data_IF_892988381677
#
_entry.id   IF_892988381677
#
_cell.length_a   1.000
_cell.length_b   1.000
_cell.length_c   1.000
_cell.angle_alpha   90.00
_cell.angle_beta   90.00
_cell.angle_gamma   90.00
#
_symmetry.space_group_name_H-M   'P 1'
#
loop_
_entity.id
_entity.type
_entity.pdbx_description
1 polymer ?
#
# COMPACT_ATOMS: atom_id res chain seq x y z
N UNK A 1 -21.74 -23.68 -6.00
CA UNK A 1 -21.50 -25.07 -5.24
C UNK A 1 -20.40 -24.82 -4.62
N UNK A 2 -20.57 -24.99 -3.24
CA UNK A 2 -19.35 -25.37 -1.91
C UNK A 2 -18.75 -26.48 -2.15
N UNK A 3 -17.34 -27.02 -2.13
CA UNK A 3 -16.59 -27.86 -2.23
C UNK A 3 -16.71 -28.13 -0.91
N UNK A 4 -17.17 -29.25 0.39
CA UNK A 4 -16.90 -29.89 1.57
C UNK A 4 -15.45 -30.65 1.02
N UNK A 5 -15.12 -30.38 2.56
CA UNK A 5 -13.95 -31.26 2.69
C UNK A 5 -13.08 -32.36 1.56
N UNK A 6 -12.00 -31.73 1.49
CA UNK A 6 -10.57 -32.55 0.72
C UNK A 6 -9.35 -32.75 1.81
N UNK A 7 -10.06 -32.68 3.34
CA UNK A 7 -9.05 -33.79 4.41
C UNK A 7 -9.83 -34.78 4.45
N UNK A 8 -9.21 -35.61 3.63
CA UNK A 8 -9.13 -36.96 3.49
C UNK A 8 -7.88 -37.78 3.39
N UNK A 9 -7.15 -37.89 3.69
CA UNK A 9 -6.05 -39.05 4.49
C UNK A 9 -5.31 -39.12 3.34
N UNK A 10 -3.76 -38.41 3.99
CA UNK A 10 -2.54 -38.57 3.37
C UNK A 10 -1.95 -37.02 3.44
N UNK A 11 -0.16 -37.38 4.66
CA UNK A 11 0.12 -36.38 5.14
C UNK A 11 0.62 -35.29 3.65
N UNK A 12 0.17 -34.29 3.45
CA UNK A 12 0.55 -33.45 2.87
C UNK A 12 -0.11 -31.98 2.97
N UNK A 13 -0.05 -31.19 3.58
CA UNK A 13 -0.66 -29.57 3.79
C UNK A 13 -0.12 -28.62 2.52
N UNK A 14 -0.61 -29.21 1.49
CA UNK A 14 -0.41 -28.28 0.71
C UNK A 14 -0.94 -26.82 0.78
N UNK A 15 0.05 -25.60 0.12
CA UNK A 15 -0.22 -24.53 0.21
C UNK A 15 -1.96 -24.22 0.01
N UNK A 16 -1.94 -23.28 0.38
CA UNK A 16 -3.40 -22.30 -0.41
C UNK A 16 -3.15 -22.16 -1.60
N UNK A 17 -1.66 -21.46 -2.01
CA UNK A 17 -0.74 -21.76 -2.96
C UNK A 17 -1.28 -22.18 -4.00
N UNK A 18 -0.84 -23.69 -3.62
CA UNK A 18 -1.17 -24.34 -4.24
C UNK A 18 -2.19 -24.90 -5.25
N UNK A 19 -3.54 -24.91 -4.10
CA UNK A 19 -4.69 -25.48 -4.06
C UNK A 19 -5.57 -24.69 -5.56
N UNK A 20 -4.92 -23.49 -5.92
CA UNK A 20 -5.49 -22.32 -6.62
C UNK A 20 -5.19 -22.61 -7.93
N UNK A 21 -4.00 -23.19 -8.55
CA UNK A 21 -3.89 -23.69 -9.84
C UNK A 21 -3.72 -25.42 -10.31
N UNK A 22 -5.48 -25.45 -10.15
CA UNK A 22 -5.36 -26.61 -10.04
C UNK A 22 -7.07 -26.82 -11.61
N UNK A 23 -7.42 -27.80 -12.35
CA UNK A 23 -8.51 -27.97 -13.55
C UNK A 23 -9.27 -27.49 -12.87
N UNK A 24 -10.13 -27.94 -11.78
CA UNK A 24 -11.45 -27.47 -11.29
C UNK A 24 -12.26 -26.43 -11.74
N UNK A 25 -11.51 -25.25 -11.67
CA UNK A 25 -11.96 -23.87 -11.63
C UNK A 25 -12.11 -23.02 -12.66
N UNK A 26 -12.36 -23.43 -14.17
CA UNK A 26 -12.23 -22.35 -15.34
C UNK A 26 -13.70 -23.01 -16.16
N UNK A 27 -14.24 -21.58 -16.09
CA UNK A 27 -16.13 -21.99 -16.90
C UNK A 27 -15.65 -20.60 -17.48
N UNK A 28 -16.70 -20.27 -18.67
CA UNK A 28 -16.10 -19.28 -19.59
C UNK A 28 -16.67 -17.74 -19.39
N UNK A 29 -17.35 -17.58 -18.13
CA UNK A 29 -17.56 -16.16 -17.51
C UNK A 29 -16.56 -16.10 -16.65
N UNK A 30 -15.59 -17.06 -16.27
CA UNK A 30 -14.60 -16.67 -15.27
C UNK A 30 -13.19 -16.32 -15.69
N UNK A 31 -13.15 -17.03 -17.19
CA UNK A 31 -11.86 -16.48 -18.02
C UNK A 31 -11.87 -15.19 -18.69
N UNK A 32 -13.42 -14.55 -18.79
CA UNK A 32 -13.37 -13.18 -18.79
C UNK A 32 -12.55 -12.29 -17.50
N UNK A 33 -12.96 -12.87 -16.55
CA UNK A 33 -12.79 -11.80 -15.51
C UNK A 33 -11.06 -12.06 -15.15
N UNK A 34 -10.57 -13.17 -15.34
CA UNK A 34 -9.11 -13.50 -15.34
C UNK A 34 -8.23 -12.59 -16.65
N UNK A 35 -8.57 -12.57 -17.67
CA UNK A 35 -8.02 -11.49 -18.91
C UNK A 35 -8.15 -10.18 -18.39
N UNK A 36 -9.19 -9.94 -17.66
CA UNK A 36 -9.53 -8.24 -16.97
C UNK A 36 -8.66 -7.77 -15.83
N UNK A 37 -7.99 -9.07 -15.19
CA UNK A 37 -7.58 -9.03 -14.35
C UNK A 37 -6.39 -8.89 -14.35
N UNK A 38 -5.82 -9.84 -15.53
CA UNK A 38 -4.47 -9.55 -16.05
C UNK A 38 -3.74 -8.38 -17.01
N UNK A 39 -4.67 -7.69 -17.55
CA UNK A 39 -4.96 -6.43 -18.32
C UNK A 39 -4.43 -5.33 -17.56
N UNK A 40 -5.20 -5.37 -16.55
CA UNK A 40 -5.66 -4.24 -15.23
C UNK A 40 -3.76 -4.06 -14.74
N UNK A 41 -3.34 -5.55 -14.53
CA UNK A 41 -2.25 -5.44 -13.98
C UNK A 41 -0.97 -5.29 -14.63
N UNK A 42 -1.27 -5.21 -15.71
CA UNK A 42 -0.41 -4.56 -17.16
C UNK A 42 -0.02 -3.40 -17.21
N UNK A 43 -1.68 -2.86 -17.02
CA UNK A 43 -1.59 -1.50 -16.98
C UNK A 43 -1.10 -0.49 -15.72
N UNK A 44 -1.42 -1.25 -14.75
CA UNK A 44 -1.07 -0.64 -13.47
C UNK A 44 0.35 -1.12 -13.30
N UNK A 45 1.21 -2.00 -13.71
CA UNK A 45 2.89 -2.07 -14.05
C UNK A 45 3.42 -0.73 -14.71
N UNK A 46 2.77 -0.86 -15.87
CA UNK A 46 3.43 0.82 -16.92
C UNK A 46 3.46 1.69 -16.08
N UNK A 47 2.22 2.27 -15.38
CA UNK A 47 1.69 3.22 -14.77
C UNK A 47 2.72 3.34 -13.16
N UNK A 48 2.52 2.35 -12.55
CA UNK A 48 3.48 2.46 -11.48
C UNK A 48 5.05 2.36 -11.42
N UNK A 49 5.47 2.42 -12.22
CA UNK A 49 6.86 2.00 -13.14
C UNK A 49 7.16 3.51 -13.58
N UNK A 50 6.73 4.07 -14.33
CA UNK A 50 6.70 5.27 -15.10
C UNK A 50 6.73 6.43 -14.49
N UNK A 51 5.61 6.17 -13.20
CA UNK A 51 4.95 7.26 -12.57
C UNK A 51 5.99 7.48 -11.31
N UNK A 52 6.38 5.87 -10.48
CA UNK A 52 7.66 6.00 -9.53
C UNK A 52 9.07 6.59 -10.37
N UNK A 53 9.41 5.96 -11.15
CA UNK A 53 10.57 6.68 -11.98
C UNK A 53 10.77 8.60 -12.13
N UNK A 54 9.54 8.94 -12.63
CA UNK A 54 9.42 9.90 -12.47
C UNK A 54 9.42 10.71 -11.39
N UNK A 55 9.21 10.37 -10.10
CA UNK A 55 9.01 10.79 -8.51
C UNK A 55 10.81 10.49 -7.83
N UNK A 56 11.00 9.83 -8.48
CA UNK A 56 12.28 9.50 -8.17
C UNK A 56 13.43 10.57 -8.49
N UNK A 57 13.37 10.44 -10.19
CA UNK A 57 13.80 12.05 -10.60
C UNK A 57 13.99 12.84 -10.35
N UNK A 58 12.35 13.42 -10.13
CA UNK A 58 11.77 15.05 -9.45
C UNK A 58 12.56 15.35 -8.30
N UNK A 59 12.70 14.34 -7.19
CA UNK A 59 13.49 14.43 -5.73
C UNK A 59 14.59 14.23 -5.92
N UNK A 60 15.42 14.03 -6.94
CA UNK A 60 17.01 14.09 -7.17
C UNK A 60 16.93 15.63 -7.38
N UNK A 61 16.31 16.39 -8.01
CA UNK A 61 16.17 17.39 -8.49
C UNK A 61 16.34 18.36 -7.35
N UNK A 62 14.91 18.26 -6.20
CA UNK A 62 14.67 19.07 -5.11
C UNK A 62 15.71 18.71 -3.56
N UNK A 63 15.97 20.29 -3.71
CA UNK A 63 17.01 20.34 -2.55
C UNK A 63 16.22 21.04 -1.34
N UNK A 64 15.49 21.45 -1.07
CA UNK A 64 14.65 22.60 0.02
C UNK A 64 14.09 21.39 0.68
N UNK A 65 13.68 19.87 0.32
CA UNK A 65 12.91 18.76 1.39
C UNK A 65 13.89 18.61 2.52
N UNK A 66 13.43 18.51 3.55
CA UNK A 66 13.78 18.06 4.57
C UNK A 66 14.53 16.68 4.46
N UNK A 67 15.64 16.40 4.63
CA UNK A 67 16.72 15.24 4.49
C UNK A 67 16.15 14.08 4.70
N UNK A 68 15.57 14.09 5.94
CA UNK A 68 14.82 12.63 6.58
C UNK A 68 13.28 12.05 5.91
N UNK A 69 12.31 13.57 5.59
CA UNK A 69 11.26 12.94 4.77
C UNK A 69 11.70 12.57 3.45
N UNK A 70 12.53 13.26 2.88
CA UNK A 70 12.82 13.16 1.39
C UNK A 70 13.82 11.65 1.59
N UNK A 71 14.19 10.98 2.38
CA UNK A 71 14.29 9.48 2.43
C UNK A 71 13.33 8.70 2.54
N UNK A 72 12.62 8.84 3.07
CA UNK A 72 11.06 8.25 3.31
C UNK A 72 10.13 8.15 1.93
N UNK A 73 10.04 9.49 1.16
CA UNK A 73 9.94 9.57 0.02
C UNK A 73 10.30 8.63 -1.29
N UNK A 74 11.75 8.68 -1.10
CA UNK A 74 12.61 8.17 -2.18
C UNK A 74 12.31 6.52 -1.71
N UNK A 75 12.20 6.25 -0.42
CA UNK A 75 11.55 4.56 -0.27
C UNK A 75 11.04 4.07 -0.59
N UNK A 76 9.40 4.89 -0.17
CA UNK A 76 8.21 4.63 -0.95
C UNK A 76 8.03 4.63 -2.83
N UNK A 77 8.76 5.34 -3.53
CA UNK A 77 8.92 5.74 -4.66
C UNK A 77 9.84 3.88 -5.23
N UNK A 78 10.93 3.48 -4.58
CA UNK A 78 11.76 2.74 -4.84
C UNK A 78 11.02 1.12 -4.99
N UNK A 79 9.78 1.29 -3.53
CA UNK A 79 9.03 0.17 -3.18
C UNK A 79 8.22 0.26 -4.18
N UNK A 80 7.27 1.11 -4.77
CA UNK A 80 6.26 1.10 -6.16
C UNK A 80 6.82 0.99 -7.35
N UNK A 81 7.99 1.69 -7.37
CA UNK A 81 8.80 0.94 -8.84
C UNK A 81 8.67 -0.30 -8.73
N UNK A 82 9.71 -0.94 -7.85
CA UNK A 82 9.70 -2.24 -7.90
C UNK A 82 8.69 -3.35 -7.75
N UNK A 83 7.42 -2.74 -6.94
CA UNK A 83 5.95 -3.39 -7.60
C UNK A 83 5.30 -3.22 -8.97
N UNK A 84 5.90 -2.13 -9.28
CA UNK A 84 5.53 -2.09 -10.91
C UNK A 84 6.94 -2.56 -12.18
N UNK A 85 7.56 -3.03 -11.70
CA UNK A 85 8.68 -3.80 -12.67
C UNK A 85 8.84 -5.48 -12.47
N UNK A 86 8.05 -5.59 -11.22
CA UNK A 86 8.39 -7.23 -10.77
C UNK A 86 7.21 -7.71 -10.07
N UNK A 87 6.28 -7.14 -9.40
CA UNK A 87 5.03 -7.92 -8.33
C UNK A 87 4.03 -7.57 -9.70
N UNK A 88 3.77 -6.85 -10.06
CA UNK A 88 2.47 -6.69 -11.15
C UNK A 88 2.67 -7.72 -12.47
N UNK A 89 3.93 -7.59 -12.93
CA UNK A 89 4.29 -8.09 -14.33
C UNK A 89 3.94 -10.13 -13.63
N UNK A 90 4.71 -10.40 -12.53
CA UNK A 90 4.23 -11.70 -11.97
C UNK A 90 2.74 -12.12 -11.85
N UNK A 91 2.04 -11.42 -11.39
CA UNK A 91 0.77 -11.28 -10.90
C UNK A 91 -0.11 -11.61 -12.22
N UNK A 92 0.23 -10.92 -13.20
CA UNK A 92 -0.40 -10.96 -14.84
C UNK A 92 0.08 -12.15 -15.24
N UNK A 93 0.92 -12.39 -15.28
CA UNK A 93 1.80 -14.13 -15.80
C UNK A 93 1.05 -14.70 -14.78
N UNK A 94 0.48 -14.80 -13.93
CA UNK A 94 -0.46 -15.75 -12.84
C UNK A 94 -1.81 -16.24 -13.42
N UNK A 95 -2.59 -14.76 -13.82
CA UNK A 95 -3.53 -14.65 -14.27
C UNK A 95 -3.58 -15.70 -15.62
N UNK A 96 -2.55 -15.56 -16.83
CA UNK A 96 -2.31 -15.47 -17.82
C UNK A 96 -2.26 -16.70 -18.21
N UNK A 97 -1.23 -17.87 -17.45
CA UNK A 97 -0.97 -18.74 -17.11
C UNK A 97 -2.47 -19.83 -16.76
N UNK A 98 -3.35 -19.46 -15.61
CA UNK A 98 -4.16 -20.11 -15.39
C UNK A 98 -5.06 -20.12 -16.28
N UNK A 99 -5.16 -19.12 -17.32
CA UNK A 99 -6.00 -18.91 -18.34
C UNK A 99 -6.10 -19.48 -19.34
N UNK A 100 -5.00 -20.00 -19.97
CA UNK A 100 -4.09 -20.75 -20.66
C UNK A 100 -3.87 -22.66 -20.05
N UNK A 101 -4.09 -22.45 -18.52
CA UNK A 101 -3.86 -23.76 -18.12
C UNK A 101 -2.61 -24.13 -17.63
N UNK A 102 -1.65 -23.09 -17.86
CA UNK A 102 0.07 -23.76 -18.02
C UNK A 102 0.11 -24.21 -16.14
N UNK A 103 -0.19 -24.89 -15.77
CA UNK A 103 -0.29 -25.30 -14.21
C UNK A 103 1.28 -25.10 -13.85
N UNK A 104 2.33 -25.20 -14.42
CA UNK A 104 3.80 -25.19 -13.47
C UNK A 104 3.97 -23.87 -13.57
N UNK A 105 3.81 -22.97 -14.70
CA UNK A 105 4.54 -21.47 -14.52
C UNK A 105 2.93 -20.41 -13.72
N UNK A 106 1.93 -21.16 -13.56
CA UNK A 106 0.98 -20.79 -12.62
C UNK A 106 2.01 -20.61 -11.26
N UNK A 107 2.26 -21.89 -10.79
CA UNK A 107 2.65 -21.80 -9.61
C UNK A 107 3.73 -21.16 -8.94
N UNK A 108 4.90 -20.90 -10.21
CA UNK A 108 5.65 -20.42 -10.37
C UNK A 108 5.43 -18.80 -10.11
N UNK A 109 4.61 -18.50 -11.02
CA UNK A 109 4.28 -16.82 -10.90
C UNK A 109 3.49 -17.08 -9.60
N UNK A 110 2.68 -17.37 -9.09
CA UNK A 110 1.55 -17.43 -8.31
C UNK A 110 2.76 -16.98 -6.86
N UNK A 111 3.28 -17.76 -6.60
CA UNK A 111 4.63 -17.96 -5.31
C UNK A 111 5.58 -16.60 -5.50
N UNK A 112 5.99 -16.31 -6.55
CA UNK A 112 6.58 -15.15 -7.08
C UNK A 112 6.16 -13.86 -6.76
N UNK A 113 4.82 -14.12 -7.42
CA UNK A 113 3.87 -12.26 -7.33
C UNK A 113 3.90 -12.10 -5.64
N UNK A 114 3.18 -13.65 -4.96
CA UNK A 114 2.83 -13.47 -3.75
C UNK A 114 4.04 -12.86 -2.61
N UNK A 115 5.07 -13.63 -2.92
CA UNK A 115 6.45 -13.33 -1.94
C UNK A 115 6.53 -11.93 -2.12
N UNK A 116 7.24 -11.34 -3.60
CA UNK A 116 7.45 -9.92 -4.27
C UNK A 116 6.30 -8.91 -3.99
N UNK A 117 4.84 -8.65 -3.99
CA UNK A 117 3.79 -7.79 -3.29
C UNK A 117 3.74 -7.71 -2.07
N UNK A 118 4.12 -9.30 -1.14
CA UNK A 118 3.74 -8.76 -0.24
C UNK A 118 4.79 -8.24 0.81
N UNK A 119 6.51 -8.34 0.06
CA UNK A 119 7.97 -7.67 0.94
C UNK A 119 7.50 -6.21 0.50
N UNK A 120 7.00 -6.71 -0.63
CA UNK A 120 7.30 -4.99 -1.27
C UNK A 120 6.51 -3.75 -0.69
N UNK A 121 4.99 -4.52 -0.55
CA UNK A 121 4.10 -3.29 -0.61
C UNK A 121 3.52 -3.23 1.29
N UNK A 122 4.28 -4.63 1.93
CA UNK A 122 4.23 -4.41 3.47
C UNK A 122 5.40 -3.02 3.76
N UNK A 123 6.79 -2.97 2.92
CA UNK A 123 7.42 -2.09 3.49
C UNK A 123 6.83 -0.25 3.04
N UNK A 124 5.98 -0.33 2.29
CA UNK A 124 5.41 0.82 1.51
C UNK A 124 4.42 1.00 2.45
N UNK A 125 3.24 0.22 3.09
CA UNK A 125 2.24 0.21 4.07
C UNK A 125 3.30 0.95 5.30
N UNK A 126 4.37 0.31 5.53
CA UNK A 126 5.09 0.59 6.68
C UNK A 126 5.88 2.03 6.83
N UNK A 127 6.12 2.56 5.24
CA UNK A 127 6.55 3.57 4.84
C UNK A 127 5.70 4.80 4.63
N UNK A 128 4.19 4.52 4.29
CA UNK A 128 3.30 5.76 4.52
C UNK A 128 2.56 5.68 5.51
N UNK A 129 3.07 4.78 6.39
CA UNK A 129 2.32 5.18 7.80
C UNK A 129 3.48 5.69 9.04
N UNK A 130 5.20 5.52 8.45
CA UNK A 130 6.17 6.87 8.73
C UNK A 130 5.76 8.29 8.51
N UNK A 131 5.48 8.03 6.87
CA UNK A 131 5.12 9.69 6.57
C UNK A 131 3.98 10.21 7.10
N UNK A 132 2.98 9.43 7.87
CA UNK A 132 2.06 9.98 8.24
C UNK A 132 2.15 10.45 10.12
N UNK A 133 3.19 9.99 10.59
CA UNK A 133 3.84 10.01 11.89
C UNK A 133 4.53 11.55 11.91
N UNK A 134 5.25 11.62 10.83
CA UNK A 134 6.65 12.37 10.37
C UNK A 134 5.71 13.76 10.21
N UNK A 135 4.68 13.63 9.34
CA UNK A 135 3.70 15.26 9.46
C UNK A 135 3.48 15.58 10.01
N UNK A 136 2.48 14.19 11.21
CA UNK A 136 1.95 14.90 12.63
C UNK A 136 3.32 15.30 13.16
N UNK A 137 4.17 15.00 13.31
CA UNK A 137 5.27 15.24 14.33
C UNK A 137 5.86 16.97 13.70
N UNK A 138 6.22 17.19 12.42
CA UNK A 138 6.63 18.56 12.03
C UNK A 138 5.61 19.43 12.22
N UNK A 139 3.97 18.83 12.18
CA UNK A 139 2.84 19.89 12.65
C UNK A 139 2.87 20.74 14.45
N UNK A 140 2.86 19.03 14.89
CA UNK A 140 3.49 19.61 16.48
C UNK A 140 4.42 19.92 17.28
N UNK A 141 5.46 19.62 16.61
CA UNK A 141 6.86 20.56 17.21
C UNK A 141 7.18 21.59 16.78
N UNK A 142 6.71 22.08 15.16
CA UNK A 142 7.10 22.78 14.11
C UNK A 142 8.62 23.26 14.19
N UNK A 143 9.53 24.34 14.95
CA UNK A 143 10.92 24.53 14.49
C UNK A 143 11.78 23.21 15.29
N UNK A 144 11.44 22.48 16.05
CA UNK A 144 11.98 21.77 16.58
C UNK A 144 12.30 20.36 16.12
N UNK A 145 11.41 20.18 14.88
CA UNK A 145 11.37 19.32 14.51
C UNK A 145 12.50 18.88 13.60
N UNK A 146 13.48 19.74 13.05
CA UNK A 146 14.55 19.74 12.63
C UNK A 146 15.54 18.93 13.07
N UNK A 147 15.00 19.17 14.38
CA UNK A 147 16.77 18.45 15.61
C UNK A 147 16.29 17.59 15.97
N UNK A 148 15.00 17.16 15.97
CA UNK A 148 14.71 15.45 16.63
C UNK A 148 14.61 14.78 15.34
N UNK A 149 14.32 15.04 14.07
CA UNK A 149 14.42 14.14 12.77
C UNK A 149 15.03 14.04 12.40
N UNK A 150 16.61 12.95 12.19
CA UNK A 150 17.92 12.53 11.61
C UNK A 150 17.75 12.36 10.72
N UNK A 151 18.30 12.05 9.68
CA UNK A 151 18.37 11.11 8.78
C UNK A 151 18.69 10.07 8.83
N UNK A 152 19.61 10.39 10.32
CA UNK A 152 20.32 8.64 10.88
C UNK A 152 19.43 7.71 11.50
N UNK A 153 17.97 8.31 12.12
CA UNK A 153 17.40 7.73 12.82
C UNK A 153 15.80 7.19 11.68
N UNK A 154 15.55 7.65 10.77
CA UNK A 154 14.84 7.57 9.84
C UNK A 154 15.17 6.55 8.82
N UNK A 155 17.08 6.28 8.88
CA UNK A 155 17.43 5.29 7.80
C UNK A 155 17.68 4.07 8.66
N UNK A 156 17.46 4.30 10.20
CA UNK A 156 17.86 2.69 10.99
C UNK A 156 16.00 2.41 10.62
N UNK A 157 15.23 3.45 10.92
CA UNK A 157 13.78 3.02 10.72
C UNK A 157 13.52 2.19 9.49
N UNK A 158 13.71 2.71 8.21
CA UNK A 158 13.20 2.06 6.97
C UNK A 158 14.14 0.42 6.61
N UNK A 159 15.64 0.26 7.30
CA UNK A 159 16.16 -1.00 7.28
C UNK A 159 15.11 -1.97 8.18
N UNK A 160 14.83 -1.48 9.54
CA UNK A 160 14.05 -2.63 10.09
C UNK A 160 12.77 -2.65 9.18
N UNK A 161 11.88 -1.52 8.46
CA UNK A 161 10.93 -2.01 7.82
C UNK A 161 11.51 -3.15 6.34
N UNK A 162 12.41 -3.10 6.21
CA UNK A 162 12.89 -4.06 4.99
C UNK A 162 13.36 -5.25 5.69
N UNK A 163 13.80 -5.33 6.82
CA UNK A 163 14.79 -6.70 7.30
C UNK A 163 13.13 -7.21 8.13
N UNK A 164 11.69 -6.51 8.52
CA UNK A 164 10.51 -7.33 9.37
C UNK A 164 9.67 -8.16 8.15
N UNK A 165 9.79 -7.16 6.77
CA UNK A 165 8.81 -7.77 5.21
C UNK A 165 9.70 -9.14 5.33
N UNK A 166 10.90 -8.74 5.05
CA UNK A 166 11.95 -10.06 4.31
C UNK A 166 12.14 -11.04 5.27
N UNK A 167 11.78 -11.28 6.24
CA UNK A 167 12.22 -12.14 7.49
C UNK A 167 10.35 -12.58 7.31
N UNK A 168 9.69 -11.91 7.89
CA UNK A 168 7.91 -12.53 7.64
C UNK A 168 8.10 -13.57 6.15
N UNK A 169 8.75 -12.75 4.75
CA UNK A 169 8.48 -13.57 3.35
C UNK A 169 9.08 -14.73 3.54
N UNK A 170 10.63 -14.67 4.43
CA UNK A 170 11.45 -16.31 4.74
C UNK A 170 10.85 -16.84 5.40
N UNK A 171 9.91 -16.50 6.87
CA UNK A 171 9.16 -17.21 7.41
C UNK A 171 7.95 -18.47 6.56
N UNK A 172 7.42 -17.33 5.54
CA UNK A 172 6.44 -18.04 4.64
C UNK A 172 6.99 -19.69 4.35
N UNK A 173 8.10 -19.52 3.91
CA UNK A 173 8.98 -20.63 2.91
C UNK A 173 8.68 -21.96 4.09
N UNK A 174 8.56 -21.54 5.45
CA UNK A 174 9.16 -22.47 6.51
C UNK A 174 7.45 -23.25 7.27
N UNK A 175 7.09 -21.74 7.17
CA UNK A 175 5.87 -22.04 8.09
C UNK A 175 4.65 -20.46 7.34
N UNK A 176 3.95 -21.05 6.63
CA UNK A 176 3.10 -20.25 6.03
C UNK A 176 1.99 -19.35 7.35
N UNK A 177 1.54 -19.72 8.55
CA UNK A 177 0.76 -19.45 9.19
C UNK A 177 1.44 -18.07 9.77
N UNK A 178 2.72 -17.76 9.56
CA UNK A 178 3.49 -16.91 10.27
C UNK A 178 3.36 -15.16 9.69
N UNK A 179 3.15 -15.61 8.63
CA UNK A 179 3.14 -14.95 7.48
C UNK A 179 1.79 -14.17 7.44
N UNK A 180 1.04 -15.21 7.40
CA UNK A 180 -0.75 -14.48 7.66
C UNK A 180 -0.61 -13.76 8.96
N UNK A 181 0.03 -14.29 10.20
CA UNK A 181 0.03 -13.55 11.63
C UNK A 181 0.50 -12.40 11.41
N UNK A 182 1.39 -12.60 10.71
CA UNK A 182 2.07 -10.72 10.55
C UNK A 182 1.63 -9.75 9.52
N UNK A 183 0.85 -10.45 8.49
CA UNK A 183 -0.34 -9.15 7.62
C UNK A 183 -1.51 -9.06 8.83
N UNK A 184 -1.97 -9.57 9.28
CA UNK A 184 -3.31 -9.63 10.61
C UNK A 184 -2.76 -8.49 11.54
N UNK A 185 -2.00 -8.53 11.95
CA UNK A 185 -1.13 -7.42 12.78
C UNK A 185 -1.18 -6.08 12.27
N UNK A 186 0.24 -5.95 11.51
CA UNK A 186 0.99 -5.11 10.39
C UNK A 186 -0.24 -4.29 9.72
N UNK A 187 -0.92 -4.75 8.76
CA UNK A 187 -2.08 -4.53 8.14
C UNK A 187 -2.94 -3.12 8.99
N UNK A 188 -3.75 -3.54 10.04
CA UNK A 188 -4.77 -2.77 10.76
C UNK A 188 -3.74 -1.99 11.51
N UNK A 189 -2.73 -2.03 12.23
CA UNK A 189 -1.71 -1.64 12.66
C UNK A 189 -1.39 -0.09 12.23
N UNK A 190 -1.34 -0.59 11.09
CA UNK A 190 -0.42 0.56 10.04
C UNK A 190 -2.03 1.54 9.78
N UNK A 191 -3.39 1.22 9.42
CA UNK A 191 -4.29 1.68 9.31
C UNK A 191 -4.59 2.40 10.38
N UNK A 192 -4.78 1.99 12.01
CA UNK A 192 -5.12 2.92 12.55
C UNK A 192 -4.17 3.85 12.88
N UNK A 193 -2.65 3.65 12.81
CA UNK A 193 -1.77 4.76 13.21
C UNK A 193 -2.13 6.05 12.29
N UNK A 194 -2.26 5.56 11.09
CA UNK A 194 -2.63 6.34 9.69
C UNK A 194 -3.27 7.22 10.08
N UNK A 195 -4.84 6.70 10.51
CA UNK A 195 -5.98 7.32 10.44
C UNK A 195 -5.63 7.98 11.55
N UNK A 196 -5.23 8.02 12.91
CA UNK A 196 -5.35 8.50 13.92
C UNK A 196 -3.91 9.99 13.99
N UNK A 197 -2.94 9.45 13.08
CA UNK A 197 -2.13 10.56 12.97
C UNK A 197 -2.79 11.96 12.21
N UNK A 198 -3.91 11.21 11.20
CA UNK A 198 -4.21 12.31 10.14
C UNK A 198 -5.86 13.02 11.04
N UNK A 199 -6.06 12.18 11.30
CA UNK A 199 -7.40 12.97 12.41
C UNK A 199 -6.90 14.07 13.64
N UNK A 200 -5.17 13.37 13.98
CA UNK A 200 -4.69 14.54 14.98
C UNK A 200 -4.06 16.02 14.09
N UNK A 201 -3.66 15.84 12.89
CA UNK A 201 -3.24 16.39 11.88
C UNK A 201 -4.81 17.06 11.10
N UNK A 202 -5.60 17.20 11.16
CA UNK A 202 -7.18 17.73 10.96
C UNK A 202 -7.54 18.34 12.00
N UNK A 203 -7.74 17.75 13.62
CA UNK A 203 -7.98 18.42 14.57
C UNK A 203 -7.17 19.90 14.97
N UNK A 204 -5.44 19.57 14.63
CA UNK A 204 -4.56 20.39 15.02
C UNK A 204 -5.02 21.79 14.01
N UNK A 205 -4.98 21.05 13.10
CA UNK A 205 -4.93 22.36 11.81
C UNK A 205 -6.57 23.33 12.01
N UNK A 206 -7.85 22.55 12.34
CA UNK A 206 -9.30 22.98 12.42
C UNK A 206 -8.82 24.04 13.67
N UNK A 207 -8.37 23.71 14.79
CA UNK A 207 -7.86 24.51 16.19
C UNK A 207 -7.22 25.62 16.03
N UNK A 208 -5.95 25.60 14.97
CA UNK A 208 -5.04 26.38 14.76
C UNK A 208 -5.65 27.64 13.79
N UNK A 209 -6.99 27.03 12.84
CA UNK A 209 -7.84 27.90 11.97
C UNK A 209 -8.57 28.70 12.72
N UNK A 210 -9.17 28.61 13.81
CA UNK A 210 -10.57 28.54 14.69
C UNK A 210 -9.44 30.08 15.27
N UNK A 211 -8.61 29.37 16.09
CA UNK A 211 -7.62 31.09 16.67
C UNK A 211 -7.13 31.70 15.96
N UNK A 212 -6.87 31.33 14.39
CA UNK A 212 -6.42 32.92 13.23
C UNK A 212 -7.89 33.75 13.05
N UNK A 213 -9.26 32.65 13.23
CA UNK A 213 -10.43 33.60 12.75
C UNK A 213 -11.19 34.89 13.90
N UNK A 214 -10.49 34.29 15.29
CA UNK A 214 -10.54 34.97 16.44
C UNK A 214 -10.16 36.12 16.56
N UNK A 215 -8.67 36.17 16.17
CA UNK A 215 -7.25 36.90 16.25
C UNK A 215 -7.76 38.02 15.24
N UNK A 216 -8.06 37.53 13.60
CA UNK A 216 -8.23 38.56 12.99
C UNK A 216 -9.41 39.51 12.82
N UNK A 217 -9.84 39.20 13.21
CA UNK A 217 -11.80 40.08 13.70
C UNK A 217 -10.87 41.10 14.57
N UNK A 218 -9.64 41.66 15.11
CA UNK A 218 -8.93 42.31 15.60
C UNK A 218 -8.21 43.81 14.44
N UNK A 219 -7.83 43.31 13.52
CA UNK A 219 -7.46 43.81 12.33
C UNK A 219 -7.71 43.56 10.54
N UNK A 220 -7.84 44.54 9.93
CA UNK A 220 -8.29 44.72 8.65
C UNK A 220 -6.94 44.25 7.99
N UNK A 221 -6.76 43.26 7.35
CA UNK A 221 -5.47 43.51 6.11
C UNK A 221 -5.43 42.10 5.67
N UNK A 222 -5.38 42.02 4.44
CA UNK A 222 -5.59 41.41 3.54
C UNK A 222 -4.55 40.34 3.22
N UNK A 223 -4.66 38.99 4.06
CA UNK A 223 -3.85 37.47 3.88
C UNK A 223 -4.89 36.44 3.95
N UNK A 224 -5.75 36.68 4.04
CA UNK A 224 -7.34 35.27 4.79
C UNK A 224 -7.58 34.80 3.62
N UNK A 225 -7.67 34.96 2.14
CA UNK A 225 -8.42 34.36 1.36
C UNK A 225 -6.76 32.91 0.87
N UNK A 226 -5.70 34.00 1.09
CA UNK A 226 -4.47 32.72 0.84
C UNK A 226 -3.82 31.86 1.87
N UNK A 227 -4.61 32.31 3.38
CA UNK A 227 -4.25 31.21 4.26
C UNK A 227 -5.05 30.35 4.36
N UNK A 228 -6.69 30.96 4.31
CA UNK A 228 -7.64 29.38 3.44
C UNK A 228 -7.42 28.54 3.10
N UNK A 229 -7.12 29.30 1.67
CA UNK A 229 -6.89 27.97 0.45
C UNK A 229 -5.56 27.08 0.54
N UNK A 230 -4.50 27.75 1.09
CA UNK A 230 -3.70 27.09 1.87
C UNK A 230 -4.00 25.31 2.79
N UNK A 231 -4.98 26.10 3.66
CA UNK A 231 -5.25 24.91 4.81
C UNK A 231 -6.34 24.65 4.04
N UNK A 232 -7.27 24.47 3.29
CA UNK A 232 -8.08 23.85 2.65
C UNK A 232 -7.38 23.03 1.67
N UNK A 233 -6.06 23.51 1.03
CA UNK A 233 -5.32 22.38 -0.24
C UNK A 233 -4.88 21.43 0.67
N UNK A 234 -4.00 21.86 2.01
CA UNK A 234 -3.40 20.76 3.12
C UNK A 234 -4.12 19.88 3.40
N UNK A 235 -5.83 20.06 4.13
CA UNK A 235 -6.73 19.33 4.71
C UNK A 235 -6.93 18.24 3.31
N UNK A 236 -7.51 18.76 2.18
CA UNK A 236 -7.67 17.97 0.99
C UNK A 236 -6.54 17.30 1.01
N UNK A 237 -5.59 17.32 0.41
CA UNK A 237 -3.98 16.48 0.45
C UNK A 237 -4.21 15.54 1.30
N UNK A 238 -3.92 15.85 2.58
CA UNK A 238 -4.32 15.16 3.75
C UNK A 238 -5.31 13.60 3.44
N UNK A 239 -6.67 14.25 3.23
CA UNK A 239 -7.65 13.51 3.15
C UNK A 239 -8.10 12.77 2.25
N UNK A 240 -7.53 12.94 0.87
CA UNK A 240 -7.06 12.25 -0.46
C UNK A 240 -6.26 11.13 -0.33
N UNK A 241 -5.02 11.59 0.58
CA UNK A 241 -3.88 10.37 0.57
C UNK A 241 -4.59 8.94 1.85
N UNK A 242 -5.36 9.59 2.80
CA UNK A 242 -5.80 8.99 3.81
C UNK A 242 -6.80 7.65 3.21
N UNK A 243 -7.82 8.48 2.62
CA UNK A 243 -8.88 7.65 2.03
C UNK A 243 -8.65 7.07 0.47
N UNK A 244 -7.18 7.22 0.13
CA UNK A 244 -6.62 6.32 -0.82
C UNK A 244 -5.98 4.93 -0.31
N UNK A 245 -5.14 4.95 0.62
CA UNK A 245 -4.31 4.21 1.76
C UNK A 245 -5.52 3.29 2.63
N UNK A 246 -6.83 3.57 2.96
CA UNK A 246 -8.05 2.99 3.71
C UNK A 246 -9.03 2.27 2.09
N UNK A 247 -8.79 2.67 1.13
CA UNK A 247 -9.71 1.95 -0.28
C UNK A 247 -8.70 1.09 -0.53
N UNK A 248 -7.01 1.16 -0.54
CA UNK A 248 -6.48 -0.01 -1.13
C UNK A 248 -5.94 -1.17 -0.29
N UNK A 249 -5.69 -1.39 0.52
CA UNK A 249 -5.65 -2.01 1.44
C UNK A 249 -6.85 -2.35 2.72
N UNK A 250 -7.49 -1.59 2.55
CA UNK A 250 -8.93 -2.08 3.86
C UNK A 250 -9.67 -3.60 2.68
N UNK A 251 -9.74 -3.85 2.02
CA UNK A 251 -10.91 -4.81 1.06
C UNK A 251 -9.30 -5.77 1.02
N UNK A 252 -8.48 -5.96 0.85
CA UNK A 252 -7.79 -7.03 1.00
C UNK A 252 -7.74 -7.80 2.66
N UNK A 253 -7.17 -6.73 3.64
CA UNK A 253 -7.71 -7.52 4.98
C UNK A 253 -8.93 -7.82 5.36
N UNK A 254 -10.15 -7.01 4.62
CA UNK A 254 -11.50 -8.04 4.71
C UNK A 254 -11.02 -9.44 4.09
N UNK A 255 -11.12 -9.64 3.41
CA UNK A 255 -10.96 -10.96 2.30
C UNK A 255 -10.16 -11.87 2.92
N UNK A 256 -9.15 -11.65 3.09
CA UNK A 256 -8.29 -12.64 4.28
C UNK A 256 -8.74 -12.57 5.37
N UNK A 257 -9.22 -11.98 6.45
CA UNK A 257 -10.69 -12.45 7.55
C UNK A 257 -11.66 -13.50 7.10
N UNK A 258 -12.39 -13.30 5.96
CA UNK A 258 -13.48 -14.02 5.78
C UNK A 258 -12.99 -15.27 5.42
N UNK A 259 -11.57 -15.85 4.76
CA UNK A 259 -10.76 -16.48 4.00
C UNK A 259 -10.80 -17.65 4.70
N UNK A 260 -10.32 -17.17 6.08
CA UNK A 260 -9.91 -17.96 7.26
C UNK A 260 -10.81 -18.15 8.11
N UNK A 261 -11.99 -17.15 8.54
CA UNK A 261 -13.07 -17.65 9.52
C UNK A 261 -14.15 -18.74 8.89
N UNK A 262 -14.31 -18.71 7.12
CA UNK A 262 -15.34 -19.17 6.16
C UNK A 262 -14.44 -21.23 6.06
N UNK A 263 -13.19 -21.08 6.21
CA UNK A 263 -12.28 -22.23 5.58
C UNK A 263 -12.95 -22.55 4.05
N UNK A 264 -13.31 -21.93 3.82
CA UNK A 264 -13.79 -22.44 2.41
C UNK A 264 -13.56 -21.70 1.44
N UNK A 265 -12.71 -22.54 -0.14
CA UNK A 265 -12.54 -21.38 -0.98
C UNK A 265 -13.35 -22.17 -2.58
N UNK A 266 -13.73 -20.48 -2.27
CA UNK A 266 -14.93 -20.65 -3.67
C UNK A 266 -13.95 -20.07 -4.30
N UNK A 267 -14.72 -20.55 -6.17
CA UNK A 267 -13.85 -19.30 -7.39
C UNK A 267 -14.31 -17.80 -7.03
N UNK A 268 -15.28 -17.90 -6.86
CA UNK A 268 -15.90 -16.26 -6.70
C UNK A 268 -14.56 -15.53 -5.35
N UNK A 269 -14.33 -15.89 -4.23
CA UNK A 269 -13.57 -15.85 -3.14
C UNK A 269 -11.85 -15.44 -3.71
N UNK A 270 -11.46 -16.57 -4.99
CA UNK A 270 -10.28 -16.42 -5.75
C UNK A 270 -10.28 -14.90 -6.41
N UNK A 271 -11.18 -14.73 -7.48
CA UNK A 271 -11.39 -13.27 -7.52
C UNK A 271 -11.66 -12.19 -7.09
N UNK A 272 -12.44 -12.15 -5.85
CA UNK A 272 -12.13 -10.80 -4.82
C UNK A 272 -11.12 -10.73 -4.32
N UNK A 273 -10.42 -11.74 -3.85
CA UNK A 273 -9.09 -11.50 -3.05
C UNK A 273 -8.00 -11.44 -4.41
N UNK A 274 -8.16 -11.59 -5.91
CA UNK A 274 -7.81 -10.64 -6.94
C UNK A 274 -7.98 -9.74 -7.44
N UNK A 275 -9.21 -8.98 -6.92
CA UNK A 275 -9.19 -7.53 -7.29
C UNK A 275 -8.95 -6.94 -5.85
N UNK A 276 -9.06 -7.36 -4.34
CA UNK A 276 -8.42 -6.56 -3.88
C UNK A 276 -6.74 -6.61 -3.69
N UNK A 277 -6.24 -7.65 -4.39
CA UNK A 277 -4.78 -7.53 -4.43
C UNK A 277 -4.45 -6.42 -5.70
N UNK A 278 -5.31 -6.21 -6.56
CA UNK A 278 -4.95 -5.54 -7.38
C UNK A 278 -5.13 -3.61 -7.01
N UNK A 279 -6.15 -4.06 -6.17
CA UNK A 279 -6.67 -2.73 -5.22
C UNK A 279 -5.07 -1.93 -4.23
N UNK A 280 -4.59 -3.08 -4.00
CA UNK A 280 -3.36 -3.01 -3.05
C UNK A 280 -2.43 -2.37 -4.07
N UNK A 281 -1.75 -2.88 -5.38
CA UNK A 281 -1.41 -2.82 -6.38
C UNK A 281 -1.40 -1.41 -6.86
N UNK A 282 -2.60 -0.89 -7.10
CA UNK A 282 -3.06 0.13 -7.58
C UNK A 282 -2.93 1.70 -6.57
N UNK A 283 -2.34 1.20 -5.14
CA UNK A 283 -1.87 2.29 -4.06
C UNK A 283 -0.67 2.52 -4.93
N UNK A 284 0.53 2.00 -5.05
CA UNK A 284 1.66 2.38 -5.79
C UNK A 284 1.46 3.31 -7.04
N UNK A 285 0.47 3.28 -7.63
CA UNK A 285 0.53 3.80 -8.80
C UNK A 285 -0.62 5.48 -8.26
N UNK A 286 -0.94 5.05 -7.54
CA UNK A 286 -1.78 6.53 -6.88
C UNK A 286 -0.62 7.61 -6.40
N UNK A 287 0.42 6.98 -5.59
CA UNK A 287 1.26 7.59 -5.17
C UNK A 287 2.04 9.01 -5.59
N UNK A 288 2.51 8.88 -6.88
CA UNK A 288 2.98 9.54 -8.34
C UNK A 288 2.08 11.26 -7.79
N UNK A 289 0.75 10.72 -8.38
CA UNK A 289 -0.49 11.74 -8.30
C UNK A 289 -0.10 12.71 -6.94
N UNK A 290 -0.23 11.73 -5.71
CA UNK A 290 -0.42 12.54 -4.28
C UNK A 290 0.90 13.42 -4.52
N UNK A 291 1.84 13.25 -5.05
CA UNK A 291 3.58 13.70 -4.74
C UNK A 291 3.09 14.63 -5.69
N UNK A 292 3.02 15.26 -6.97
CA UNK A 292 3.06 15.82 -7.73
C UNK A 292 1.72 17.46 -7.33
N UNK A 293 0.68 16.80 -6.93
CA UNK A 293 -0.41 17.38 -6.20
C UNK A 293 0.37 18.19 -5.08
N UNK A 294 1.23 17.40 -4.11
CA UNK A 294 1.98 18.18 -3.74
C UNK A 294 3.48 18.47 -3.26
N UNK A 295 3.96 18.53 -4.47
CA UNK A 295 5.67 19.42 -5.12
C UNK A 295 4.97 20.65 -5.61
N UNK A 296 3.84 20.64 -6.13
CA UNK A 296 3.55 22.04 -6.65
C UNK A 296 2.83 23.31 -5.78
N UNK A 297 3.69 22.85 -4.18
CA UNK A 297 3.63 23.36 -3.34
C UNK A 297 4.48 24.02 -2.59
N UNK A 298 5.86 24.09 -3.48
CA UNK A 298 7.01 25.17 -2.62
C UNK A 298 7.26 25.86 -3.93
#
# INVERSE_FOLDING_TARGET
MAIKNLTGRGTETKTIQELLCFPAFIGGLQQQQLICLATVNIFLSVTSFLGNCLILVALHRVSFLHPPSKLLYRNLATTDLLVGLVSQPLSATYWISLVYEHWSLCRYANSAAYITSYALCSVSLMTMTAISLDRLLALLIGLRYKQIVTLRHTGIILIIFWALSIVAVLLYAVEYRITEWYGRIVIPSCQVISILSYMKIFCTLRQYHAQILDHVQQEPSQPNALNIARYRKAVCSALWVQLALVACYLPYGVVEIVINHTKAYSLHLVIVRGVAVVLVHFNSTLNPFLYCWKIGEV
#
